data_IF_691426479771
#
_entry.id   IF_691426479771
#
_cell.length_a   1.000
_cell.length_b   1.000
_cell.length_c   1.000
_cell.angle_alpha   90.00
_cell.angle_beta   90.00
_cell.angle_gamma   90.00
#
_symmetry.space_group_name_H-M   'P 1'
#
loop_
_entity.id
_entity.type
_entity.pdbx_description
1 polymer ?
#
# COMPACT_ATOMS: atom_id res chain seq x y z
N UNK A 1 -61.54 -23.46 17.12
CA UNK A 1 -60.07 -22.16 17.62
C UNK A 1 -60.93 -21.32 17.34
N UNK A 2 -61.33 -20.28 18.60
CA UNK A 2 -61.92 -18.72 19.01
C UNK A 2 -61.11 -17.71 18.07
N UNK A 3 -62.37 -17.22 17.28
CA UNK A 3 -61.52 -15.90 16.66
C UNK A 3 -60.13 -15.10 17.61
N UNK A 4 -60.60 -14.92 18.70
CA UNK A 4 -59.24 -14.39 20.16
C UNK A 4 -57.91 -14.92 19.80
N UNK A 5 -58.39 -16.19 19.48
CA UNK A 5 -56.88 -17.33 19.36
C UNK A 5 -56.43 -17.00 18.12
N UNK A 6 -57.02 -17.36 16.91
CA UNK A 6 -56.14 -16.73 16.02
C UNK A 6 -55.87 -15.01 16.06
N UNK A 7 -56.44 -14.06 16.54
CA UNK A 7 -55.72 -13.07 16.81
C UNK A 7 -54.50 -12.82 17.12
N UNK A 8 -54.65 -13.96 18.32
CA UNK A 8 -53.08 -13.70 19.43
C UNK A 8 -52.16 -14.45 18.55
N UNK A 9 -52.34 -15.00 17.62
CA UNK A 9 -51.09 -16.43 17.41
C UNK A 9 -51.22 -15.34 15.66
N UNK A 10 -51.55 -14.29 15.16
CA UNK A 10 -51.57 -13.36 13.93
C UNK A 10 -50.76 -12.18 14.82
N UNK A 11 -50.79 -11.65 15.93
CA UNK A 11 -50.04 -10.86 16.80
C UNK A 11 -48.47 -11.43 16.85
N UNK A 12 -48.24 -12.53 17.05
CA UNK A 12 -47.22 -13.65 17.60
C UNK A 12 -46.36 -13.52 16.51
N UNK A 13 -46.89 -13.91 15.50
CA UNK A 13 -46.13 -14.17 14.04
C UNK A 13 -45.99 -12.64 13.67
N UNK A 14 -46.58 -11.63 13.61
CA UNK A 14 -45.98 -10.52 13.59
C UNK A 14 -44.76 -9.51 13.88
N UNK A 15 -44.96 -10.40 15.04
CA UNK A 15 -43.88 -9.43 16.12
C UNK A 15 -42.19 -10.41 15.96
N UNK A 16 -42.37 -11.19 15.64
CA UNK A 16 -41.30 -13.23 15.35
C UNK A 16 -40.72 -12.35 13.84
N UNK A 17 -42.02 -11.63 12.92
CA UNK A 17 -41.19 -11.26 12.01
C UNK A 17 -40.59 -9.92 11.67
N UNK A 18 -40.51 -9.45 12.65
CA UNK A 18 -40.29 -7.44 13.08
C UNK A 18 -38.86 -8.32 13.47
N UNK A 19 -38.84 -9.18 14.70
CA UNK A 19 -37.05 -9.48 15.47
C UNK A 19 -36.87 -9.84 14.37
N UNK A 20 -36.67 -11.01 13.24
CA UNK A 20 -36.18 -11.99 12.45
C UNK A 20 -35.70 -10.29 11.10
N UNK A 21 -36.58 -9.20 11.18
CA UNK A 21 -36.14 -8.77 10.21
C UNK A 21 -34.91 -7.92 10.47
N UNK A 22 -34.83 -7.48 11.81
CA UNK A 22 -33.67 -6.93 12.59
C UNK A 22 -33.02 -7.62 12.51
N UNK A 23 -33.11 -8.65 12.93
CA UNK A 23 -31.96 -9.48 13.01
C UNK A 23 -31.21 -9.29 12.21
N UNK A 24 -31.70 -9.88 10.52
CA UNK A 24 -31.35 -9.40 9.22
C UNK A 24 -31.25 -8.31 9.07
N UNK A 25 -31.40 -7.23 9.40
CA UNK A 25 -30.76 -5.71 9.10
C UNK A 25 -29.26 -5.81 9.86
N UNK A 26 -29.38 -6.12 11.17
CA UNK A 26 -28.28 -6.26 11.91
C UNK A 26 -26.74 -7.17 11.53
N UNK A 27 -27.27 -8.28 10.50
CA UNK A 27 -26.15 -8.94 10.40
C UNK A 27 -25.76 -8.43 9.00
N UNK A 28 -26.75 -7.76 8.52
CA UNK A 28 -26.65 -7.15 7.06
C UNK A 28 -25.31 -5.77 7.34
N UNK A 29 -25.41 -5.17 8.24
CA UNK A 29 -25.07 -3.88 8.72
C UNK A 29 -23.57 -4.72 9.53
N UNK A 30 -23.14 -5.90 9.90
CA UNK A 30 -22.31 -6.61 10.26
C UNK A 30 -21.19 -7.16 9.40
N UNK A 31 -21.69 -7.42 8.15
CA UNK A 31 -20.96 -7.74 7.29
C UNK A 31 -20.17 -6.43 6.31
N UNK A 32 -19.26 -5.76 7.53
CA UNK A 32 -18.41 -5.12 6.63
C UNK A 32 -17.85 -5.96 5.53
N UNK A 33 -17.79 -5.44 4.41
CA UNK A 33 -16.60 -5.59 3.30
C UNK A 33 -14.99 -5.59 4.05
N UNK A 34 -14.75 -6.40 4.43
CA UNK A 34 -13.43 -6.61 5.54
C UNK A 34 -12.24 -6.89 3.86
N UNK A 35 -11.99 -5.17 3.65
CA UNK A 35 -10.69 -4.97 2.96
C UNK A 35 -10.21 -5.71 2.00
N UNK A 36 -10.08 -6.94 1.74
CA UNK A 36 -9.41 -7.93 1.18
C UNK A 36 -9.23 -7.84 -0.05
N UNK A 37 -9.81 -7.02 -1.03
CA UNK A 37 -9.67 -6.88 -2.60
C UNK A 37 -8.91 -5.48 -2.80
N UNK A 38 -8.09 -5.07 -1.73
CA UNK A 38 -6.45 -4.36 -1.50
C UNK A 38 -4.76 -5.30 -2.23
N UNK A 39 -5.16 -5.77 -3.35
CA UNK A 39 -4.04 -6.20 -3.38
C UNK A 39 -2.95 -5.57 -2.80
N UNK A 40 -2.20 -6.00 -1.75
CA UNK A 40 -1.33 -4.71 -0.54
C UNK A 40 -0.58 -3.65 -1.49
N UNK A 41 -1.38 -2.67 -1.75
CA UNK A 41 -0.74 -1.31 -2.27
C UNK A 41 0.95 -1.01 -2.36
N UNK A 42 1.42 -1.61 -1.32
CA UNK A 42 2.79 -1.51 -1.12
C UNK A 42 3.18 -2.60 -1.88
N UNK A 43 2.87 -3.91 -2.08
CA UNK A 43 3.67 -5.35 -2.77
C UNK A 43 3.27 -4.97 -4.42
N UNK A 44 1.88 -4.28 -4.32
CA UNK A 44 1.95 -4.13 -6.18
C UNK A 44 3.19 -2.62 -6.76
N UNK A 45 3.24 -1.65 -5.52
CA UNK A 45 3.97 -0.53 -5.78
C UNK A 45 5.50 -1.17 -5.79
N UNK A 46 5.95 -2.06 -5.00
CA UNK A 46 7.44 -2.58 -5.04
C UNK A 46 7.82 -3.11 -6.28
N UNK A 47 6.43 -4.23 -6.68
CA UNK A 47 6.92 -4.51 -7.88
C UNK A 47 7.17 -3.88 -9.15
N UNK A 48 5.93 -2.81 -9.12
CA UNK A 48 6.14 -2.00 -10.06
C UNK A 48 7.48 -0.93 -9.76
N UNK A 49 8.17 -0.37 -9.04
CA UNK A 49 9.16 0.01 -8.53
C UNK A 49 10.35 -0.75 -9.03
N UNK A 50 10.50 -2.26 -8.79
CA UNK A 50 11.61 -3.01 -9.22
C UNK A 50 11.73 -3.14 -10.39
N UNK A 51 10.55 -3.62 -11.27
CA UNK A 51 10.89 -3.33 -12.55
C UNK A 51 11.00 -2.26 -13.47
N UNK A 52 10.65 -0.68 -12.97
CA UNK A 52 11.23 0.15 -13.10
C UNK A 52 13.01 0.27 -13.13
N UNK A 53 13.10 -0.02 -12.21
CA UNK A 53 14.69 -0.32 -11.67
C UNK A 53 15.25 -1.20 -13.38
N UNK A 54 14.73 -2.09 -12.97
CA UNK A 54 15.09 -3.50 -13.84
C UNK A 54 15.20 -2.81 -14.79
N UNK A 55 14.36 -2.22 -15.82
CA UNK A 55 14.20 -1.72 -17.29
C UNK A 55 15.54 -0.46 -17.30
N UNK A 56 15.74 -0.05 -16.20
CA UNK A 56 16.73 1.34 -16.33
C UNK A 56 18.58 0.16 -16.32
N UNK A 57 18.41 -0.83 -15.85
CA UNK A 57 19.53 -1.93 -15.79
C UNK A 57 20.17 -1.48 -14.67
N UNK A 58 19.55 -1.97 -13.62
CA UNK A 58 19.52 -2.00 -12.21
C UNK A 58 19.89 -3.58 -12.25
N UNK A 59 20.69 -4.45 -11.83
CA UNK A 59 20.85 -5.53 -11.21
C UNK A 59 20.60 -5.76 -9.60
N UNK A 60 20.67 -7.28 -9.86
CA UNK A 60 20.50 -7.64 -8.33
C UNK A 60 22.02 -7.23 -7.39
N UNK A 61 23.22 -7.51 -8.22
CA UNK A 61 25.04 -6.93 -7.65
C UNK A 61 25.12 -5.30 -7.72
N UNK A 62 24.37 -4.66 -7.98
CA UNK A 62 23.84 -3.36 -7.54
C UNK A 62 23.50 -2.66 -6.12
N UNK A 63 22.30 -4.21 -5.83
CA UNK A 63 21.98 -3.80 -4.78
C UNK A 63 22.85 -3.79 -3.39
N UNK A 64 22.84 -2.80 -2.32
CA UNK A 64 23.87 -2.45 -1.54
C UNK A 64 23.46 -3.27 -0.23
N UNK A 65 21.56 -2.70 -0.18
CA UNK A 65 20.82 -3.23 1.06
C UNK A 65 19.42 -3.64 1.07
N UNK A 66 18.80 -4.16 1.04
CA UNK A 66 17.11 -4.18 1.19
C UNK A 66 16.73 -5.05 2.58
N UNK A 67 15.88 -3.98 2.87
CA UNK A 67 14.61 -4.78 4.05
C UNK A 67 13.45 -4.65 4.14
N UNK A 68 12.36 -5.09 4.84
CA UNK A 68 11.07 -4.60 4.61
C UNK A 68 10.64 -4.20 6.15
N UNK A 69 9.87 -3.39 6.25
CA UNK A 69 9.19 -3.10 7.66
C UNK A 69 8.10 -2.93 7.47
N UNK A 70 6.87 -4.07 8.36
CA UNK A 70 6.15 -3.97 8.32
C UNK A 70 5.32 -3.01 9.80
N UNK A 71 4.58 -1.98 9.42
CA UNK A 71 4.06 -1.38 9.89
C UNK A 71 2.09 -1.61 10.54
N UNK A 72 2.19 -1.86 11.79
CA UNK A 72 0.85 -1.60 12.37
C UNK A 72 0.38 -0.47 13.16
N UNK A 73 -0.80 0.18 12.90
CA UNK A 73 -1.82 0.92 13.60
C UNK A 73 -3.10 0.71 13.60
N UNK A 74 -3.60 1.02 14.57
CA UNK A 74 -5.44 0.72 15.38
C UNK A 74 -6.43 0.61 14.30
N UNK A 75 -5.53 1.19 12.49
CA UNK A 75 -6.55 1.89 11.37
C UNK A 75 -6.08 1.08 10.39
N UNK A 76 -4.75 0.51 10.23
CA UNK A 76 -4.15 -0.34 9.25
C UNK A 76 -2.80 -0.41 9.38
N UNK A 77 -2.25 -1.73 8.31
CA UNK A 77 -1.44 -2.39 8.83
C UNK A 77 -0.46 -2.19 6.87
N UNK A 78 0.72 -1.82 6.81
CA UNK A 78 1.22 -1.71 5.55
C UNK A 78 3.08 -2.17 5.41
N UNK A 79 3.14 -2.85 4.16
CA UNK A 79 4.46 -2.76 4.43
C UNK A 79 5.52 -1.63 3.37
N UNK A 80 6.20 -1.24 4.93
CA UNK A 80 7.92 -0.28 4.18
C UNK A 80 8.75 -1.03 3.69
N UNK A 81 9.47 -0.83 2.56
CA UNK A 81 10.29 -1.15 1.56
C UNK A 81 11.13 -0.30 1.52
N UNK A 82 12.71 -1.03 1.66
CA UNK A 82 13.86 -0.04 1.82
C UNK A 82 15.18 -0.68 0.78
N UNK A 83 15.86 -0.14 -0.43
CA UNK A 83 15.88 -0.82 -1.31
C UNK A 83 17.29 0.53 -0.80
N UNK A 84 18.65 0.23 -1.33
CA UNK A 84 19.77 1.12 -1.13
C UNK A 84 20.40 0.65 -2.73
N UNK A 85 20.94 1.53 -3.25
CA UNK A 85 21.34 1.14 -4.67
C UNK A 85 22.53 1.84 -5.00
N UNK A 86 24.12 1.24 -5.08
CA UNK A 86 24.56 1.42 -6.04
C UNK A 86 24.74 1.82 -7.04
N UNK A 87 24.78 2.79 -7.56
CA UNK A 87 25.07 3.20 -9.13
C UNK A 87 26.20 2.66 -9.61
N UNK A 88 26.32 2.51 -11.14
CA UNK A 88 27.37 2.18 -12.02
C UNK A 88 27.80 3.38 -12.41
N UNK A 89 29.22 3.60 -12.75
CA UNK A 89 29.77 4.35 -13.17
C UNK A 89 29.07 4.94 -14.53
N UNK A 90 28.69 6.58 -14.81
CA UNK A 90 28.07 7.33 -15.79
C UNK A 90 26.40 7.09 -15.51
N UNK A 91 25.68 5.97 -14.97
CA UNK A 91 24.60 6.79 -14.64
C UNK A 91 24.16 7.71 -13.27
N UNK A 92 23.23 8.35 -13.55
CA UNK A 92 22.74 9.18 -12.14
C UNK A 92 21.70 8.97 -11.61
N UNK A 93 21.20 9.12 -10.77
CA UNK A 93 20.05 8.84 -9.74
C UNK A 93 18.72 9.93 -10.94
N UNK A 94 18.91 10.70 -11.26
CA UNK A 94 18.22 11.57 -12.49
C UNK A 94 17.50 10.64 -13.52
N UNK A 95 18.46 9.97 -13.95
CA UNK A 95 18.22 8.85 -14.83
C UNK A 95 16.65 8.37 -14.62
N UNK A 96 16.44 7.79 -13.35
CA UNK A 96 15.46 7.13 -12.99
C UNK A 96 14.17 8.05 -12.71
N UNK A 97 14.10 9.01 -12.38
CA UNK A 97 13.24 9.85 -12.46
C UNK A 97 11.99 10.02 -12.69
N UNK A 98 12.29 9.92 -14.12
CA UNK A 98 10.80 9.44 -14.98
C UNK A 98 10.18 8.43 -15.12
N UNK A 99 11.27 7.48 -14.48
CA UNK A 99 10.05 5.99 -14.22
C UNK A 99 9.46 6.06 -12.61
N UNK A 100 10.38 6.81 -11.73
CA UNK A 100 9.87 6.04 -10.67
C UNK A 100 8.56 7.48 -10.76
N UNK A 101 8.79 8.86 -11.01
CA UNK A 101 7.15 9.32 -11.64
C UNK A 101 6.50 8.96 -12.46
N UNK A 102 6.52 7.96 -13.01
CA UNK A 102 5.49 7.36 -13.47
C UNK A 102 4.96 6.30 -12.79
N UNK A 103 5.53 5.51 -12.15
CA UNK A 103 5.03 4.65 -11.30
C UNK A 103 4.30 5.24 -9.81
N UNK A 104 4.79 6.57 -9.99
CA UNK A 104 4.11 7.20 -8.38
C UNK A 104 2.44 7.31 -9.22
N UNK A 105 2.26 8.05 -10.26
CA UNK A 105 1.25 8.39 -10.80
C UNK A 105 0.49 7.31 -11.16
N UNK A 106 0.81 6.43 -11.76
CA UNK A 106 0.11 4.91 -11.87
C UNK A 106 -0.55 3.98 -10.57
N UNK A 107 -0.03 4.71 -9.54
CA UNK A 107 -0.41 3.85 -8.07
C UNK A 107 -1.14 5.06 -7.36
N UNK A 108 -1.38 6.24 -7.92
CA UNK A 108 -1.89 7.40 -6.83
C UNK A 108 -0.88 7.80 -5.88
N UNK A 109 0.19 7.53 -5.42
CA UNK A 109 1.08 8.06 -4.53
C UNK A 109 2.00 8.91 -4.68
N UNK A 110 2.47 9.64 -3.71
CA UNK A 110 3.66 10.82 -3.61
C UNK A 110 4.66 10.39 -3.86
N UNK A 111 5.63 10.62 -4.11
CA UNK A 111 6.83 10.73 -4.66
C UNK A 111 7.40 12.39 -4.22
N UNK A 112 8.79 11.84 -3.12
CA UNK A 112 9.60 12.86 -2.28
C UNK A 112 11.40 12.56 -2.78
N UNK A 113 11.74 13.56 -3.73
CA UNK A 113 13.33 13.35 -3.48
C UNK A 113 13.97 14.17 -2.44
N UNK A 114 14.70 13.82 -1.89
CA UNK A 114 16.14 13.96 -0.37
C UNK A 114 17.15 14.14 -1.31
N UNK A 115 17.94 15.36 -1.46
CA UNK A 115 19.47 14.94 -1.79
C UNK A 115 20.45 15.16 -0.39
N UNK A 116 21.01 14.14 -0.54
CA UNK A 116 22.36 14.21 0.80
C UNK A 116 23.77 14.20 0.13
N UNK A 117 24.10 15.46 0.03
CA UNK A 117 25.42 16.12 -1.08
C UNK A 117 26.89 15.34 0.05
N UNK A 118 26.43 15.71 1.08
CA UNK A 118 27.45 14.69 1.93
C UNK A 118 27.65 13.83 2.06
N UNK A 119 27.12 12.84 1.96
CA UNK A 119 27.35 10.78 1.45
C UNK A 119 27.32 11.00 -0.37
N UNK A 120 27.08 11.71 -0.76
CA UNK A 120 26.78 11.21 -2.46
C UNK A 120 25.14 10.30 -2.60
N UNK A 121 23.99 10.63 -2.19
CA UNK A 121 23.15 9.38 -1.59
C UNK A 121 21.98 10.41 -2.29
N UNK A 122 21.02 10.07 -3.07
CA UNK A 122 19.84 10.35 -3.47
C UNK A 122 18.77 9.88 -3.09
N UNK A 123 17.82 9.87 -2.35
CA UNK A 123 16.43 9.30 -2.28
C UNK A 123 15.04 9.43 -2.36
N UNK A 124 14.53 8.78 -3.46
CA UNK A 124 13.65 8.44 -3.82
C UNK A 124 12.16 7.84 -2.37
N UNK A 125 11.37 8.33 -2.37
CA UNK A 125 10.02 8.05 -1.20
C UNK A 125 9.21 8.02 -1.36
N UNK A 126 8.69 7.29 -1.67
CA UNK A 126 7.04 6.42 -2.02
C UNK A 126 5.94 6.84 -1.23
N UNK A 127 5.03 7.75 -1.01
CA UNK A 127 4.28 7.89 0.28
C UNK A 127 2.70 8.62 0.02
N UNK A 128 2.23 8.22 0.99
CA UNK A 128 0.15 9.07 0.88
C UNK A 128 0.28 9.02 2.01
N UNK A 129 -0.15 10.62 2.35
CA UNK A 129 -0.79 11.43 4.16
C UNK A 129 0.65 11.11 4.75
N UNK A 130 0.57 10.06 5.79
CA UNK A 130 1.37 9.64 6.75
C UNK A 130 1.83 8.13 6.41
N UNK A 131 1.84 7.68 5.65
CA UNK A 131 2.45 6.33 5.18
C UNK A 131 3.27 6.30 4.01
N UNK A 132 4.75 5.95 4.57
CA UNK A 132 5.67 5.74 3.66
C UNK A 132 5.54 4.28 2.93
N UNK A 133 5.73 3.92 2.11
CA UNK A 133 5.76 2.45 1.16
C UNK A 133 7.01 1.40 0.26
N UNK A 134 7.66 2.84 0.03
CA UNK A 134 8.74 2.12 -0.60
C UNK A 134 9.64 3.71 -0.59
N UNK A 135 11.14 3.30 -0.44
CA UNK A 135 12.40 4.42 -0.34
C UNK A 135 13.33 3.99 -1.21
N UNK A 136 14.02 4.08 -2.35
CA UNK A 136 14.54 3.94 -2.92
C UNK A 136 15.81 5.07 -2.73
N UNK A 137 17.07 4.31 -2.43
CA UNK A 137 18.11 5.49 -1.93
C UNK A 137 19.65 4.84 -2.73
N UNK A 138 19.72 5.96 -3.92
CA UNK A 138 20.90 5.59 -5.02
C UNK A 138 22.41 6.47 -4.46
N UNK A 139 23.39 6.15 -4.07
CA UNK A 139 24.88 5.86 -3.54
C UNK A 139 25.51 6.32 -5.11
N UNK A 140 26.23 7.39 -5.28
CA UNK A 140 26.96 7.58 -6.51
C UNK A 140 28.54 7.57 -5.56
N UNK A 141 29.24 7.22 -6.07
CA UNK A 141 31.03 6.95 -5.90
C UNK A 141 31.13 8.61 -6.99
N UNK A 142 32.10 9.54 -5.56
CA UNK A 142 32.64 10.40 -6.48
C UNK A 142 33.35 10.31 -7.90
N UNK A 143 33.03 10.74 -8.71
CA UNK A 143 33.95 10.61 -9.68
C UNK A 143 35.58 11.16 -9.43
N UNK A 144 36.61 10.26 -9.11
CA UNK A 144 37.70 11.10 -8.66
C UNK A 144 38.60 10.43 -9.75
N UNK A 145 37.97 11.72 -10.42
CA UNK A 145 39.50 12.44 -12.06
C UNK A 145 40.62 12.11 -11.55
#
# INVERSE_FOLDING_TARGET
MSEKEKRKESFVIKIYIVILFLLGVGVWLSVHPDSKEKISLDVELNKRVVNALVANGIKQEDIVSEYQRERDTSRASWIEFYKTIKLQKGKSAQSFETGLRSVARSVKVGLQKTENSQEGSVTYKFFDKNRSYSNVTFISFPNIK
#
